data_IF_748868208387
#
_entry.id   IF_748868208387
#
_cell.length_a   1.000
_cell.length_b   1.000
_cell.length_c   1.000
_cell.angle_alpha   90.00
_cell.angle_beta   90.00
_cell.angle_gamma   90.00
#
_symmetry.space_group_name_H-M   'P 1'
#
loop_
_entity.id
_entity.type
_entity.pdbx_description
1 polymer ?
#
# COMPACT_ATOMS: atom_id res chain seq x y z
N UNK A 1 -4.60 5.65 -10.87
CA UNK A 1 -2.95 5.83 -10.84
C UNK A 1 -2.62 4.32 -11.49
N UNK A 2 -1.74 3.83 -11.99
CA UNK A 2 -0.86 2.77 -13.06
C UNK A 2 -0.51 1.99 -11.81
N UNK A 3 -0.49 0.36 -11.55
CA UNK A 3 0.64 0.16 -10.92
C UNK A 3 0.85 -1.88 -11.55
N UNK A 4 1.55 -1.85 -11.59
CA UNK A 4 2.50 -3.27 -11.87
C UNK A 4 1.66 -4.76 -11.04
N UNK A 5 1.54 -4.62 -10.03
CA UNK A 5 1.32 -5.37 -8.72
C UNK A 5 0.26 -5.11 -8.26
N UNK A 6 -0.53 -5.68 -7.51
CA UNK A 6 -1.59 -5.73 -6.56
C UNK A 6 -1.81 -6.40 -5.50
N UNK A 7 -1.62 -5.74 -3.96
CA UNK A 7 -1.25 -6.51 -2.76
C UNK A 7 -3.24 -6.29 -1.93
N UNK A 8 -3.67 -7.32 -1.89
CA UNK A 8 -5.24 -7.34 -1.32
C UNK A 8 -4.88 -7.51 0.38
N UNK A 9 -4.98 -6.76 0.86
CA UNK A 9 -4.54 -6.54 2.64
C UNK A 9 -6.30 -6.53 3.40
N UNK A 10 -7.43 -6.48 2.41
CA UNK A 10 -8.60 -6.31 2.97
C UNK A 10 -8.89 -7.58 4.08
N UNK A 11 -9.93 -6.65 5.43
CA UNK A 11 -9.94 -7.68 6.37
C UNK A 11 -8.51 -7.74 7.29
N UNK A 12 -7.56 -7.53 6.99
CA UNK A 12 -5.80 -7.02 8.13
C UNK A 12 -6.46 -6.14 8.80
N UNK A 13 -5.92 -5.80 10.12
CA UNK A 13 -5.51 -4.93 10.58
C UNK A 13 -4.06 -4.26 10.67
N UNK A 14 -4.14 -3.19 11.18
CA UNK A 14 -2.62 -2.44 11.60
C UNK A 14 -1.70 -3.47 12.53
N UNK A 15 -0.48 -3.52 12.41
CA UNK A 15 -0.05 -3.64 11.21
C UNK A 15 0.44 -4.50 10.40
N UNK A 16 -0.52 -5.07 10.22
CA UNK A 16 -0.46 -6.39 8.98
C UNK A 16 -0.52 -5.77 7.56
N UNK A 17 -1.22 -4.54 7.28
CA UNK A 17 -0.99 -4.56 5.74
C UNK A 17 0.20 -3.81 5.71
N UNK A 18 1.34 -3.14 6.23
CA UNK A 18 2.24 -3.00 6.26
C UNK A 18 3.54 -3.86 6.11
N UNK A 19 3.25 -5.05 7.18
CA UNK A 19 4.16 -6.41 6.61
C UNK A 19 3.86 -6.97 5.49
N UNK A 20 3.04 -6.71 5.03
CA UNK A 20 2.27 -7.43 3.98
C UNK A 20 3.06 -6.93 2.77
N UNK A 21 3.18 -5.68 2.58
CA UNK A 21 3.36 -4.62 1.91
C UNK A 21 5.34 -4.72 1.65
N UNK A 22 5.76 -5.05 2.79
CA UNK A 22 7.22 -5.16 3.39
C UNK A 22 7.44 -6.47 2.23
N UNK A 23 6.88 -7.34 2.64
CA UNK A 23 7.34 -8.51 2.03
C UNK A 23 6.99 -8.70 0.33
N UNK A 24 5.69 -8.09 -0.04
CA UNK A 24 5.72 -7.77 -1.24
C UNK A 24 6.82 -6.98 -2.10
N UNK A 25 6.88 -6.21 -1.48
CA UNK A 25 7.84 -5.31 -2.18
C UNK A 25 9.18 -5.98 -2.73
N UNK A 26 9.90 -6.86 -1.96
CA UNK A 26 10.81 -7.18 -2.22
C UNK A 26 10.98 -8.38 -3.31
N UNK A 27 9.81 -8.80 -3.81
CA UNK A 27 9.04 -9.70 -4.79
C UNK A 27 9.42 -8.79 -6.24
N UNK A 28 9.21 -7.12 -6.02
CA UNK A 28 9.34 -6.50 -6.97
C UNK A 28 10.66 -5.74 -7.51
N UNK A 29 10.80 -5.35 -9.18
CA UNK A 29 11.91 -5.12 -9.44
C UNK A 29 11.63 -3.10 -9.31
N UNK A 30 12.80 -2.57 -9.02
CA UNK A 30 13.01 -0.83 -8.75
C UNK A 30 12.42 -0.58 -9.91
N UNK A 31 11.38 0.28 -9.42
CA UNK A 31 10.66 1.04 -10.59
C UNK A 31 9.24 0.63 -10.93
N UNK A 32 9.04 -0.86 -10.46
CA UNK A 32 7.46 -1.46 -10.14
C UNK A 32 6.61 -0.33 -9.21
N UNK A 33 5.32 -0.30 -9.26
CA UNK A 33 4.75 0.28 -8.92
C UNK A 33 3.90 -0.72 -7.95
N UNK A 34 3.46 -0.81 -6.47
CA UNK A 34 2.52 -1.89 -5.62
C UNK A 34 1.51 -0.94 -5.40
N UNK A 35 0.07 -1.36 -5.76
CA UNK A 35 -0.92 -1.13 -5.60
C UNK A 35 -1.15 -2.13 -3.91
N UNK A 36 -1.50 -1.52 -2.74
CA UNK A 36 -1.93 -1.70 -1.73
C UNK A 36 -3.31 -1.80 -1.31
N UNK A 37 -4.38 -2.65 -1.30
CA UNK A 37 -5.78 -2.19 -0.94
C UNK A 37 -5.74 -2.72 0.36
N UNK A 38 -6.47 -2.10 1.36
CA UNK A 38 -6.82 -1.89 2.86
C UNK A 38 -8.21 -1.51 3.11
N UNK A 39 -8.89 -2.18 4.25
CA UNK A 39 -9.82 -1.26 4.48
C UNK A 39 -9.91 -0.95 6.16
N UNK A 40 -8.45 -0.57 6.29
CA UNK A 40 -8.13 0.29 7.77
C UNK A 40 -7.36 1.16 7.37
N UNK A 41 -8.09 2.12 8.32
CA UNK A 41 -8.15 3.81 7.73
C UNK A 41 -6.47 4.21 8.01
N UNK A 42 -6.03 3.16 9.43
CA UNK A 42 -4.65 3.87 9.66
C UNK A 42 -3.55 3.75 8.64
N UNK A 43 -4.02 3.21 7.25
CA UNK A 43 -2.49 2.71 6.26
C UNK A 43 -2.67 4.34 5.96
N UNK A 44 -3.45 5.52 6.13
CA UNK A 44 -3.36 6.86 5.49
C UNK A 44 -2.09 7.53 6.19
N UNK A 45 -2.04 7.02 7.31
CA UNK A 45 -0.63 7.27 8.42
C UNK A 45 0.75 6.67 7.80
N UNK A 46 0.18 5.32 8.06
CA UNK A 46 1.42 4.37 8.08
C UNK A 46 2.14 3.53 6.72
N UNK A 47 1.22 3.91 5.69
CA UNK A 47 1.75 3.64 4.37
C UNK A 47 2.64 5.15 4.41
N UNK A 48 2.39 6.12 3.77
CA UNK A 48 3.94 7.09 3.97
C UNK A 48 4.71 7.41 4.91
N UNK A 49 4.50 6.74 6.28
CA UNK A 49 5.36 6.36 7.25
C UNK A 49 6.49 5.97 6.68
N UNK A 50 6.02 4.75 6.66
CA UNK A 50 6.60 3.32 5.94
C UNK A 50 7.63 3.56 4.83
N UNK A 51 6.96 4.39 3.86
CA UNK A 51 8.10 4.55 2.75
C UNK A 51 8.83 5.31 3.07
N UNK A 52 8.68 6.39 3.99
CA UNK A 52 9.83 7.28 4.07
C UNK A 52 10.93 6.57 4.36
N UNK A 53 10.59 5.68 5.84
CA UNK A 53 11.73 4.80 6.79
C UNK A 53 12.44 4.21 5.48
N UNK A 54 11.53 3.20 4.79
CA UNK A 54 12.30 2.14 4.07
C UNK A 54 12.80 2.96 2.84
N UNK A 55 12.63 4.57 1.95
CA UNK A 55 13.31 5.17 1.24
C UNK A 55 12.48 4.11 -0.25
N UNK A 56 11.20 4.39 -0.26
CA UNK A 56 10.71 3.61 -1.36
C UNK A 56 9.51 4.83 -1.25
N UNK A 57 9.06 5.24 -2.43
CA UNK A 57 8.35 6.35 -3.07
C UNK A 57 7.10 6.20 -2.71
N UNK A 58 6.06 6.83 -2.00
CA UNK A 58 4.86 6.92 -1.67
C UNK A 58 4.31 7.97 -2.83
N UNK A 59 3.61 7.32 -3.94
CA UNK A 59 2.96 8.03 -4.71
C UNK A 59 1.69 8.49 -4.61
N UNK A 60 0.87 8.04 -3.89
CA UNK A 60 -0.50 8.70 -3.41
C UNK A 60 -1.85 7.53 -2.92
N UNK A 61 -3.04 8.17 -2.08
CA UNK A 61 -3.74 6.90 -2.17
C UNK A 61 -4.85 7.56 -2.44
N UNK A 62 -5.97 6.41 -2.68
CA UNK A 62 -7.02 7.05 -3.33
C UNK A 62 -7.89 6.07 -2.40
N UNK A 63 -9.35 6.74 -1.98
CA UNK A 63 -10.50 6.33 -1.32
C UNK A 63 -11.95 5.96 -2.51
N UNK A 64 -12.19 4.41 -2.09
CA UNK A 64 -13.40 4.13 -2.72
C UNK A 64 -14.53 3.25 -1.92
N UNK A 65 -15.72 4.18 -2.09
CA UNK A 65 -16.53 3.22 -1.11
C UNK A 65 -17.20 2.19 -1.56
N UNK A 66 -17.40 1.39 -1.11
CA UNK A 66 -17.99 -0.02 -1.45
C UNK A 66 -18.98 -0.24 -0.15
N UNK A 67 -20.24 -0.51 -0.91
CA UNK A 67 -21.01 -0.46 -0.07
C UNK A 67 -21.20 0.29 1.44
N UNK A 68 -21.23 -0.69 2.32
CA UNK A 68 -20.75 0.40 3.81
C UNK A 68 -19.43 0.23 4.33
N UNK A 69 -18.48 0.17 3.16
CA UNK A 69 -17.01 -0.22 3.91
C UNK A 69 -16.35 1.05 2.52
N UNK A 70 -14.97 1.46 3.27
CA UNK A 70 -14.20 2.42 2.30
C UNK A 70 -12.50 1.54 1.97
N UNK A 71 -12.77 1.69 0.84
CA UNK A 71 -11.10 0.95 0.54
C UNK A 71 -10.29 1.62 -0.03
N UNK A 72 -8.92 1.49 0.93
CA UNK A 72 -8.05 2.73 0.54
C UNK A 72 -6.33 1.67 -0.03
N UNK A 73 -6.78 2.72 -1.63
CA UNK A 73 -6.22 2.32 -2.43
C UNK A 73 -3.93 3.06 -2.16
N UNK A 74 -3.38 2.03 -1.56
CA UNK A 74 -2.00 3.19 -1.77
C UNK A 74 -1.13 2.59 -2.74
N UNK A 75 -0.39 3.58 -3.32
CA UNK A 75 0.67 3.20 -4.32
C UNK A 75 2.15 3.83 -4.25
N UNK A 76 2.69 2.84 -4.31
CA UNK A 76 4.01 2.88 -3.51
C UNK A 76 5.04 2.14 -4.75
N UNK A 77 6.06 3.02 -5.13
CA UNK A 77 6.65 2.74 -6.26
C UNK A 77 8.25 2.12 -5.47
N UNK A 78 9.07 1.10 -5.97
CA UNK A 78 9.87 0.77 -5.32
C UNK A 78 11.20 1.27 -5.83
N UNK A 79 11.98 1.71 -4.59
CA UNK A 79 13.04 2.48 -4.59
C UNK A 79 14.58 1.72 -5.05
N UNK A 80 13.98 1.00 -4.19
CA UNK A 80 15.56 0.41 -3.77
C UNK A 80 15.46 -1.21 -4.35
#
# INVERSE_FOLDING_TARGET
MHSDVTLDTLGLFCPMPIIKTSKKIKELTVGQVLKVISDDEGIKKDMPAWCETTGHQFLGLEEEQNGGTIHYKTYVKKSK
#
